data_IF_883320179640
#
_entry.id   IF_883320179640
#
_cell.length_a   1.000
_cell.length_b   1.000
_cell.length_c   1.000
_cell.angle_alpha   90.00
_cell.angle_beta   90.00
_cell.angle_gamma   90.00
#
_symmetry.space_group_name_H-M   'P 1'
#
loop_
_entity.id
_entity.type
_entity.pdbx_description
1 polymer ?
#
# COMPACT_ATOMS: atom_id res chain seq x y z
N UNK A 1 14.23 11.35 -16.19
CA UNK A 1 12.98 10.85 -15.75
C UNK A 1 12.61 12.47 -14.48
N UNK A 2 11.30 12.86 -14.50
CA UNK A 2 11.56 13.68 -13.09
C UNK A 2 9.91 13.12 -12.51
N UNK A 3 9.85 13.03 -11.48
CA UNK A 3 9.03 12.16 -10.40
C UNK A 3 7.96 13.23 -9.57
N UNK A 4 6.95 13.96 -9.79
CA UNK A 4 6.30 14.55 -9.49
C UNK A 4 5.14 14.10 -7.95
N UNK A 5 5.41 14.33 -6.51
CA UNK A 5 4.94 13.26 -5.94
C UNK A 5 4.52 14.22 -4.35
N UNK A 6 3.88 13.52 -3.43
CA UNK A 6 3.47 14.42 -2.09
C UNK A 6 4.56 14.27 -1.31
N UNK A 7 4.95 13.42 -1.05
CA UNK A 7 5.69 12.89 0.41
C UNK A 7 7.13 11.88 0.08
N UNK A 8 7.88 12.10 1.09
CA UNK A 8 8.95 11.10 0.54
C UNK A 8 8.81 9.98 1.61
N UNK A 9 8.05 9.08 1.75
CA UNK A 9 8.05 7.76 2.39
C UNK A 9 8.96 6.68 2.33
N UNK A 10 9.89 6.26 3.31
CA UNK A 10 10.85 5.44 3.39
C UNK A 10 10.81 4.49 2.24
N UNK A 11 9.86 3.75 1.58
CA UNK A 11 9.65 2.80 0.42
C UNK A 11 9.34 3.36 -0.98
N UNK A 12 8.97 4.38 -1.13
CA UNK A 12 8.85 5.42 -1.95
C UNK A 12 10.86 5.53 -1.72
N UNK A 13 11.40 6.09 -1.00
CA UNK A 13 13.06 6.74 -0.86
C UNK A 13 13.90 5.77 -1.38
N UNK A 14 13.18 4.50 -1.17
CA UNK A 14 13.92 2.91 -1.43
C UNK A 14 14.25 2.62 -3.31
N UNK A 15 12.47 3.01 -3.43
CA UNK A 15 12.72 2.73 -4.73
C UNK A 15 13.20 3.60 -5.52
N UNK A 16 13.63 5.18 -5.57
CA UNK A 16 13.66 5.83 -6.52
C UNK A 16 15.89 5.97 -6.00
N UNK A 17 16.16 5.54 -4.86
CA UNK A 17 17.51 5.53 -4.86
C UNK A 17 18.00 4.38 -5.63
N UNK A 18 16.86 3.04 -5.98
CA UNK A 18 17.61 1.77 -6.93
C UNK A 18 17.14 2.65 -8.33
N UNK A 19 16.65 3.41 -8.38
CA UNK A 19 16.00 3.79 -10.02
C UNK A 19 17.14 5.01 -10.13
N UNK A 20 17.79 5.79 -9.31
CA UNK A 20 18.72 6.51 -9.75
C UNK A 20 20.04 6.01 -9.68
N UNK A 21 20.29 4.78 -9.37
CA UNK A 21 21.39 4.50 -9.85
C UNK A 21 21.93 4.41 -10.92
N UNK A 22 20.88 4.08 -11.89
CA UNK A 22 20.47 3.06 -13.31
C UNK A 22 19.91 4.57 -14.58
N UNK A 23 19.40 5.69 -14.01
CA UNK A 23 18.38 6.34 -14.47
C UNK A 23 18.76 7.96 -13.79
N UNK A 24 18.70 9.14 -14.45
CA UNK A 24 18.57 10.21 -13.99
C UNK A 24 17.38 10.59 -13.72
N UNK A 25 17.04 10.75 -12.42
CA UNK A 25 16.12 10.77 -11.93
C UNK A 25 15.81 12.34 -10.70
N UNK A 26 15.26 12.85 -11.35
CA UNK A 26 14.60 13.99 -10.40
C UNK A 26 13.32 14.09 -9.65
N UNK A 27 13.30 14.04 -8.19
CA UNK A 27 11.74 13.76 -7.54
C UNK A 27 11.85 15.21 -6.97
N UNK A 28 10.66 15.43 -7.24
CA UNK A 28 9.88 17.04 -7.24
C UNK A 28 8.81 16.43 -5.84
N UNK A 29 8.42 17.13 -4.97
CA UNK A 29 7.93 16.99 -3.98
C UNK A 29 7.10 18.76 -3.53
N UNK A 30 5.38 18.29 -3.39
CA UNK A 30 4.62 19.55 -3.08
C UNK A 30 3.85 19.31 -1.93
N UNK A 31 4.51 18.53 -0.76
CA UNK A 31 4.14 18.20 0.48
C UNK A 31 5.32 17.82 1.69
N UNK A 32 5.07 18.64 2.49
CA UNK A 32 6.23 18.81 3.61
C UNK A 32 6.34 17.45 4.56
N UNK A 33 5.06 17.11 4.94
CA UNK A 33 4.52 16.11 6.54
C UNK A 33 2.97 15.95 6.26
N UNK A 34 3.16 14.84 6.78
CA UNK A 34 1.68 14.44 7.13
C UNK A 34 1.47 14.21 8.65
N UNK A 35 0.97 15.27 9.45
CA UNK A 35 0.90 14.49 11.08
C UNK A 35 -0.22 13.28 11.70
N UNK A 36 -0.84 12.66 10.48
CA UNK A 36 -0.98 11.37 10.81
C UNK A 36 -0.22 10.11 10.63
N UNK A 37 1.31 10.43 10.89
CA UNK A 37 2.09 9.50 10.23
C UNK A 37 3.27 9.28 11.57
N UNK A 38 3.54 8.00 11.93
CA UNK A 38 4.77 8.12 12.76
C UNK A 38 6.11 8.32 12.06
N UNK A 39 6.91 9.35 12.57
CA UNK A 39 7.96 10.21 12.40
C UNK A 39 9.32 8.79 11.27
N UNK A 40 8.69 7.56 11.52
CA UNK A 40 10.29 6.87 11.09
C UNK A 40 9.09 6.53 9.64
N UNK A 41 7.79 7.29 9.31
CA UNK A 41 7.47 7.15 7.91
C UNK A 41 8.55 7.91 7.30
N UNK A 42 8.92 8.75 7.35
CA UNK A 42 9.99 9.42 6.83
C UNK A 42 11.13 9.72 6.86
N UNK A 43 12.03 8.33 7.87
CA UNK A 43 13.38 7.95 7.19
C UNK A 43 13.85 7.24 5.85
N UNK A 44 14.37 7.72 6.38
CA UNK A 44 15.33 7.43 4.56
C UNK A 44 16.81 8.41 4.09
N UNK A 45 17.66 7.96 3.48
CA UNK A 45 18.44 8.97 3.12
C UNK A 45 18.39 8.94 1.41
N UNK A 46 18.03 9.87 1.28
CA UNK A 46 17.76 10.56 -0.33
C UNK A 46 19.20 10.51 -0.97
N UNK A 47 19.23 9.55 -1.80
CA UNK A 47 20.74 9.48 -3.01
C UNK A 47 20.19 9.90 -4.15
N UNK A 48 19.30 10.49 -4.75
CA UNK A 48 18.44 10.87 -5.86
C UNK A 48 18.49 12.80 -5.73
N UNK A 49 18.62 13.77 -7.07
CA UNK A 49 18.23 15.17 -6.93
C UNK A 49 16.94 15.20 -6.72
N UNK A 50 16.71 16.07 -5.66
CA UNK A 50 15.31 16.70 -5.40
C UNK A 50 15.05 18.13 -4.94
N UNK A 51 13.80 18.31 -5.35
CA UNK A 51 13.02 19.87 -4.81
C UNK A 51 11.79 19.79 -4.40
N UNK A 52 11.91 20.89 -3.32
CA UNK A 52 10.56 21.08 -2.65
C UNK A 52 9.97 21.95 -3.29
N UNK A 53 8.38 22.13 -4.28
CA UNK A 53 7.64 23.06 -4.57
C UNK A 53 6.99 23.38 -3.40
N UNK A 54 7.44 25.00 -2.74
CA UNK A 54 6.78 25.70 -2.08
C UNK A 54 5.59 26.87 -2.35
N UNK A 55 4.67 27.06 -1.10
CA UNK A 55 3.12 27.94 -1.40
C UNK A 55 2.43 27.24 -1.77
N UNK A 56 1.20 27.60 -1.96
CA UNK A 56 0.31 27.46 -2.42
C UNK A 56 -0.20 27.03 -3.73
N UNK A 57 -1.21 26.52 -4.14
CA UNK A 57 -1.34 25.49 -5.57
C UNK A 57 -0.96 26.52 -6.82
N UNK A 58 -1.41 27.77 -7.20
CA UNK A 58 -0.34 28.48 -8.02
C UNK A 58 0.59 28.44 -8.32
N UNK A 59 1.61 29.05 -6.88
CA UNK A 59 2.66 29.48 -6.60
C UNK A 59 3.50 27.98 -7.30
N UNK A 60 3.47 26.72 -6.61
CA UNK A 60 4.22 25.05 -7.21
C UNK A 60 3.44 24.90 -8.63
N UNK A 61 2.58 25.70 -9.07
CA UNK A 61 2.30 25.36 -10.36
C UNK A 61 3.02 25.87 -11.70
N UNK A 62 3.69 27.17 -10.61
CA UNK A 62 4.41 28.10 -11.77
C UNK A 62 5.89 27.78 -11.39
N UNK A 63 6.01 27.41 -10.11
CA UNK A 63 7.35 26.79 -10.15
C UNK A 63 7.82 25.57 -10.85
N UNK A 64 6.44 24.53 -10.99
CA UNK A 64 6.72 23.02 -11.72
C UNK A 64 6.71 23.88 -13.38
N UNK A 65 5.99 24.71 -13.65
CA UNK A 65 6.10 25.29 -15.34
C UNK A 65 7.94 25.52 -15.64
N UNK A 66 7.86 26.44 -14.76
CA UNK A 66 9.79 27.08 -14.76
C UNK A 66 10.83 25.53 -14.97
N UNK A 67 10.39 24.72 -13.93
CA UNK A 67 11.48 23.72 -13.45
C UNK A 67 11.39 22.75 -15.30
N UNK A 68 10.36 22.71 -15.47
CA UNK A 68 9.76 21.72 -16.86
C UNK A 68 10.40 22.25 -17.80
N UNK A 69 10.82 23.97 -18.14
CA UNK A 69 11.04 24.60 -19.09
C UNK A 69 12.58 24.38 -19.27
N UNK A 70 13.32 24.36 -17.80
CA UNK A 70 15.10 24.71 -17.58
C UNK A 70 15.52 23.16 -17.45
N UNK A 71 14.68 22.17 -17.39
CA UNK A 71 15.00 20.71 -17.29
C UNK A 71 14.75 19.77 -18.18
N UNK A 72 16.24 19.29 -19.20
CA UNK A 72 15.28 18.14 -19.67
C UNK A 72 15.22 17.22 -19.07
N UNK A 73 14.02 16.36 -19.87
CA UNK A 73 13.53 14.67 -19.26
C UNK A 73 13.12 14.72 -20.72
N UNK A 74 12.82 13.37 -20.43
CA UNK A 74 11.75 11.85 -21.31
C UNK A 74 11.16 11.65 -20.73
N UNK A 75 10.66 11.50 -19.71
CA UNK A 75 9.67 11.31 -18.58
C UNK A 75 9.31 11.99 -17.77
N UNK A 76 7.78 12.38 -17.46
CA UNK A 76 7.40 13.37 -16.29
C UNK A 76 6.09 12.06 -15.74
N UNK A 77 7.12 11.66 -14.64
CA UNK A 77 5.96 10.82 -13.83
C UNK A 77 4.88 11.35 -12.56
N UNK A 78 3.78 11.27 -12.84
CA UNK A 78 2.80 12.15 -11.48
C UNK A 78 2.23 11.02 -10.98
N UNK A 79 2.19 11.32 -9.35
CA UNK A 79 2.32 10.35 -8.45
C UNK A 79 0.77 10.69 -8.05
N UNK A 80 -0.37 10.31 -8.74
CA UNK A 80 -1.48 10.60 -8.80
C UNK A 80 -2.21 12.00 -10.10
N UNK A 81 -3.52 12.33 -9.17
CA UNK A 81 -4.25 13.09 -9.81
C UNK A 81 -4.85 14.10 -9.21
N UNK A 82 -4.81 14.39 -7.47
CA UNK A 82 -5.76 14.70 -6.67
C UNK A 82 -5.16 16.35 -6.45
N UNK A 83 -4.19 16.91 -7.44
CA UNK A 83 -3.89 17.98 -6.95
C UNK A 83 -3.71 18.88 -7.90
N UNK A 84 -3.84 20.43 -7.67
CA UNK A 84 -3.26 21.18 -8.88
C UNK A 84 -2.32 21.72 -9.73
N UNK A 85 -1.35 21.05 -9.11
CA UNK A 85 0.32 20.86 -9.07
C UNK A 85 0.56 19.64 -10.04
N UNK A 86 -0.30 18.59 -10.11
CA UNK A 86 -0.40 17.25 -10.59
C UNK A 86 -1.02 17.45 -12.24
N UNK A 87 -1.53 18.19 -12.37
CA UNK A 87 -2.94 18.53 -13.15
C UNK A 87 -2.22 19.13 -14.06
N UNK A 88 -1.75 20.95 -13.30
CA UNK A 88 -1.02 21.46 -14.20
C UNK A 88 0.39 20.87 -14.80
N UNK A 89 1.13 19.48 -14.08
CA UNK A 89 2.14 18.51 -14.64
C UNK A 89 1.46 18.07 -16.04
N UNK A 90 0.41 17.63 -15.71
CA UNK A 90 -0.19 16.60 -16.72
C UNK A 90 0.11 17.60 -18.11
N UNK A 91 -1.09 18.71 -17.75
CA UNK A 91 -1.32 19.87 -19.00
C UNK A 91 0.27 20.54 -19.92
N UNK A 92 1.09 20.68 -18.97
CA UNK A 92 2.17 21.51 -18.63
C UNK A 92 3.05 20.71 -19.54
N UNK A 93 3.12 19.38 -19.60
CA UNK A 93 4.48 18.35 -20.76
C UNK A 93 3.66 17.76 -21.45
N UNK A 94 4.27 17.57 -22.40
CA UNK A 94 3.89 16.76 -23.48
C UNK A 94 3.42 15.36 -23.23
N UNK A 95 2.10 15.23 -23.76
CA UNK A 95 1.33 13.83 -23.77
C UNK A 95 2.48 12.80 -23.37
N UNK A 96 2.97 12.36 -24.61
CA UNK A 96 4.09 11.63 -24.97
C UNK A 96 5.24 11.26 -23.96
N UNK A 97 5.06 12.39 -23.04
CA UNK A 97 6.00 12.10 -22.35
C UNK A 97 5.25 12.38 -20.62
N UNK A 98 3.92 11.84 -20.56
CA UNK A 98 3.24 11.78 -19.21
C UNK A 98 3.28 10.33 -18.99
N UNK A 99 3.72 10.19 -17.83
CA UNK A 99 3.25 8.87 -16.83
C UNK A 99 2.50 9.55 -15.98
N UNK A 100 1.80 8.17 -15.42
CA UNK A 100 1.26 8.59 -14.55
C UNK A 100 0.89 7.37 -13.14
N UNK A 101 1.73 6.90 -11.99
CA UNK A 101 1.29 6.04 -10.76
C UNK A 101 0.02 6.29 -10.46
N UNK A 102 -0.75 4.85 -10.53
CA UNK A 102 -2.13 4.66 -10.01
C UNK A 102 -1.54 3.71 -8.71
N UNK A 103 -1.99 3.85 -7.94
CA UNK A 103 -1.93 3.10 -6.39
C UNK A 103 -3.61 3.26 -5.75
N UNK A 104 -4.37 4.06 -6.35
CA UNK A 104 -5.75 3.87 -5.93
C UNK A 104 -6.05 2.61 -6.91
N UNK A 105 -6.94 2.01 -5.77
CA UNK A 105 -8.05 0.70 -6.82
C UNK A 105 -9.60 1.09 -7.39
N UNK A 106 -10.00 -0.06 -8.11
CA UNK A 106 -11.34 0.31 -8.30
C UNK A 106 -12.06 -0.22 -7.06
N UNK A 107 -11.47 -0.47 -5.84
CA UNK A 107 -12.17 -0.70 -4.71
C UNK A 107 -12.72 0.75 -3.85
N UNK A 108 -12.04 1.63 -3.74
CA UNK A 108 -12.47 2.81 -3.49
C UNK A 108 -12.58 4.06 -4.29
N UNK A 109 -11.88 4.00 -5.24
CA UNK A 109 -12.03 4.85 -6.11
C UNK A 109 -12.89 4.86 -7.59
N UNK A 110 -14.22 6.52 -7.02
CA UNK A 110 -15.16 6.25 -7.68
C UNK A 110 -14.76 6.91 -8.92
N UNK A 111 -15.44 6.34 -10.38
CA UNK A 111 -15.10 6.49 -11.86
C UNK A 111 -16.63 7.37 -12.48
N UNK A 112 -17.46 7.73 -11.62
CA UNK A 112 -18.61 8.48 -11.99
C UNK A 112 -18.67 10.05 -11.50
N UNK A 113 -19.68 11.22 -11.82
CA UNK A 113 -19.88 12.03 -11.38
C UNK A 113 -18.64 13.16 -11.69
N UNK A 114 -18.85 14.14 -11.31
CA UNK A 114 -17.69 15.67 -11.69
C UNK A 114 -16.52 15.31 -11.16
N UNK A 115 -16.06 14.49 -9.56
CA UNK A 115 -14.59 13.86 -9.92
C UNK A 115 -14.60 12.60 -10.87
N UNK A 116 -14.92 11.84 -11.36
CA UNK A 116 -15.10 10.84 -12.47
C UNK A 116 -14.51 11.38 -13.54
N UNK A 117 -15.16 12.38 -14.14
CA UNK A 117 -14.87 13.52 -15.56
C UNK A 117 -13.42 14.21 -15.31
N UNK A 118 -13.09 14.18 -14.11
CA UNK A 118 -11.79 15.17 -13.77
C UNK A 118 -10.43 14.28 -14.17
N UNK A 119 -10.80 12.93 -13.68
CA UNK A 119 -10.19 12.20 -13.73
C UNK A 119 -9.65 11.09 -15.26
N UNK A 120 -11.22 11.47 -16.03
CA UNK A 120 -11.23 10.69 -17.10
C UNK A 120 -10.21 12.05 -18.17
N UNK A 121 -10.50 12.80 -18.27
CA UNK A 121 -9.60 14.39 -18.60
C UNK A 121 -8.30 14.25 -18.48
N UNK A 122 -7.96 13.69 -16.90
CA UNK A 122 -6.79 14.05 -16.70
C UNK A 122 -6.16 12.65 -17.57
N UNK A 123 -6.57 11.46 -17.50
CA UNK A 123 -5.98 10.49 -18.04
C UNK A 123 -6.03 10.42 -19.52
N UNK A 124 -6.61 11.30 -20.19
CA UNK A 124 -6.42 11.75 -21.55
C UNK A 124 -4.79 12.80 -22.01
N UNK A 125 -4.42 12.93 -20.92
CA UNK A 125 -3.18 13.86 -21.51
C UNK A 125 -1.84 12.50 -20.93
N UNK A 126 -2.23 11.74 -20.11
CA UNK A 126 -1.49 10.49 -20.03
C UNK A 126 -0.82 9.64 -21.43
N UNK A 127 0.32 9.22 -21.33
CA UNK A 127 0.45 8.18 -22.42
C UNK A 127 1.21 6.63 -21.63
N UNK A 128 1.33 6.91 -20.43
CA UNK A 128 1.89 5.75 -19.57
C UNK A 128 1.37 5.52 -18.17
N UNK A 129 1.01 4.09 -17.87
CA UNK A 129 0.46 4.07 -16.49
C UNK A 129 1.43 3.04 -15.86
N UNK A 130 1.71 3.01 -14.76
CA UNK A 130 2.44 2.52 -13.65
C UNK A 130 1.38 1.75 -12.62
N UNK A 131 0.74 0.99 -12.86
CA UNK A 131 -0.61 -0.01 -11.87
C UNK A 131 0.35 -0.45 -10.71
N UNK A 132 0.29 -0.18 -9.29
CA UNK A 132 0.73 -1.12 -8.52
C UNK A 132 0.34 -2.27 -8.40
N UNK A 133 -0.77 -2.65 -8.89
CA UNK A 133 -1.70 -4.43 -9.58
C UNK A 133 -2.33 -3.83 -10.24
N UNK A 134 -3.08 -5.22 -10.36
CA UNK A 134 -4.42 -5.90 -11.21
C UNK A 134 -5.51 -4.93 -11.38
N UNK A 135 -6.03 -4.52 -9.99
CA UNK A 135 -7.40 -3.84 -9.85
C UNK A 135 -7.24 -1.96 -9.71
N UNK A 136 -5.52 -1.92 -9.55
CA UNK A 136 -5.31 -0.48 -10.05
C UNK A 136 -4.67 -0.28 -11.56
N UNK A 137 -4.62 -1.41 -12.02
CA UNK A 137 -4.92 -1.08 -13.85
C UNK A 137 -6.37 -1.06 -14.13
N UNK A 138 -7.21 -1.98 -13.98
CA UNK A 138 -8.59 -1.76 -13.77
C UNK A 138 -8.96 -0.68 -13.67
N UNK A 139 -8.42 0.32 -12.92
CA UNK A 139 -9.17 1.73 -12.24
C UNK A 139 -8.66 2.20 -13.59
N UNK A 140 -7.80 2.66 -13.75
CA UNK A 140 -7.25 3.09 -15.14
C UNK A 140 -7.63 2.81 -16.08
N UNK A 141 -8.26 1.56 -16.59
CA UNK A 141 -9.09 1.12 -17.77
C UNK A 141 -10.35 1.74 -17.44
N UNK A 142 -11.33 1.19 -16.48
CA UNK A 142 -12.16 1.91 -16.09
C UNK A 142 -12.48 3.60 -16.46
N UNK A 143 -11.19 4.53 -15.90
CA UNK A 143 -10.82 6.11 -16.61
C UNK A 143 -11.36 6.27 -17.86
N UNK A 144 -10.78 5.46 -18.76
CA UNK A 144 -10.93 5.14 -19.93
C UNK A 144 -9.33 5.44 -20.64
N UNK A 145 -8.45 4.96 -19.89
CA UNK A 145 -7.05 4.76 -20.19
C UNK A 145 -6.87 3.85 -21.41
N UNK A 146 -6.14 4.36 -22.90
CA UNK A 146 -5.88 3.08 -24.14
C UNK A 146 -4.32 3.39 -24.04
N UNK A 147 -3.71 3.50 -23.28
CA UNK A 147 -1.89 3.69 -23.25
C UNK A 147 -1.42 2.50 -22.91
N UNK A 148 -0.02 2.44 -22.93
CA UNK A 148 0.94 1.50 -22.18
C UNK A 148 0.62 1.33 -20.53
N UNK A 149 0.09 0.11 -19.78
CA UNK A 149 -0.20 -0.15 -18.93
C UNK A 149 1.05 -1.14 -18.65
N UNK A 150 1.76 -0.78 -17.35
CA UNK A 150 3.34 -1.04 -16.44
C UNK A 150 2.56 -1.72 -15.11
N UNK A 151 2.60 -2.78 -14.81
CA UNK A 151 1.95 -3.58 -13.45
C UNK A 151 3.49 -2.90 -13.02
N UNK A 152 4.05 -2.60 -11.85
CA UNK A 152 5.15 -2.50 -10.90
C UNK A 152 5.16 -3.28 -9.89
N UNK A 153 4.04 -4.20 -9.46
CA UNK A 153 3.92 -5.13 -8.73
C UNK A 153 3.87 -4.69 -7.05
N UNK A 154 3.92 -2.92 -6.88
CA UNK A 154 3.87 -2.61 -5.02
C UNK A 154 3.91 -1.10 -5.52
N UNK A 155 3.70 -0.63 -4.26
CA UNK A 155 3.77 0.82 -4.34
C UNK A 155 5.08 1.24 -3.57
N UNK A 156 6.30 0.53 -3.52
CA UNK A 156 7.87 1.14 -3.07
C UNK A 156 8.20 -0.37 -2.32
N UNK A 157 9.58 -0.22 -2.55
CA UNK A 157 10.55 -1.37 -1.38
C UNK A 157 10.43 -0.93 -0.15
N UNK A 158 10.13 -2.01 0.30
CA UNK A 158 10.01 -2.11 2.09
C UNK A 158 11.03 -2.60 2.65
N UNK A 159 10.91 -3.07 4.28
CA UNK A 159 12.20 -3.49 4.87
C UNK A 159 12.39 -4.88 4.60
N UNK A 160 12.46 -5.38 3.19
CA UNK A 160 12.35 -6.93 2.81
C UNK A 160 13.72 -7.63 3.71
N UNK A 161 13.16 -8.67 4.75
CA UNK A 161 14.51 -9.61 4.96
C UNK A 161 14.51 -10.85 4.67
N UNK A 162 14.85 -11.90 4.76
CA UNK A 162 15.24 -12.97 4.50
C UNK A 162 13.85 -13.86 4.79
N UNK A 163 12.95 -14.53 3.98
CA UNK A 163 12.25 -14.98 4.32
C UNK A 163 12.49 -16.52 5.46
N UNK A 164 11.49 -16.07 6.47
CA UNK A 164 11.74 -17.32 7.54
C UNK A 164 11.76 -18.72 7.09
N UNK A 165 12.61 -19.55 7.51
CA UNK A 165 12.26 -21.24 6.87
C UNK A 165 10.88 -21.68 7.47
N UNK A 166 10.27 -22.64 6.52
CA UNK A 166 8.85 -23.13 7.12
C UNK A 166 9.68 -23.93 8.09
N UNK A 167 8.30 -23.76 9.21
CA UNK A 167 8.39 -24.52 10.42
C UNK A 167 6.54 -24.66 10.19
N UNK A 168 6.17 -25.85 10.73
CA UNK A 168 4.72 -26.57 11.27
C UNK A 168 4.78 -25.62 12.27
N UNK A 169 3.29 -25.30 12.72
CA UNK A 169 2.82 -24.64 13.91
C UNK A 169 1.85 -26.25 13.72
N UNK A 170 1.53 -26.57 15.27
CA UNK A 170 0.55 -27.49 15.97
C UNK A 170 -0.49 -27.41 16.32
N UNK A 171 -0.55 -25.72 16.89
CA UNK A 171 -2.00 -24.82 16.53
C UNK A 171 -1.99 -23.44 16.10
N UNK A 172 -3.09 -22.74 15.58
CA UNK A 172 -3.21 -21.50 15.17
C UNK A 172 -4.28 -20.74 16.20
N UNK A 173 -3.77 -20.08 16.88
CA UNK A 173 -4.63 -18.89 17.98
C UNK A 173 -4.09 -17.35 18.05
N UNK A 174 -2.92 -17.00 17.50
CA UNK A 174 -2.60 -15.53 17.35
C UNK A 174 -2.14 -15.09 16.27
N UNK A 175 -4.06 -13.73 16.40
CA UNK A 175 -4.08 -13.07 15.05
C UNK A 175 -3.17 -12.28 15.45
N UNK A 176 -3.32 -11.16 14.52
CA UNK A 176 -2.40 -9.74 14.60
C UNK A 176 -3.28 -8.82 13.30
N UNK A 177 -3.10 -7.51 13.78
CA UNK A 177 -3.53 -6.10 13.24
C UNK A 177 -2.45 -5.51 13.24
N UNK A 178 -1.79 -4.59 12.10
CA UNK A 178 -1.21 -4.14 12.48
C UNK A 178 -1.30 -2.25 11.37
N UNK A 179 -1.03 -1.31 11.79
CA UNK A 179 -2.11 -0.35 11.16
C UNK A 179 -2.53 0.86 11.92
N UNK A 180 -2.86 1.86 11.62
CA UNK A 180 -3.93 3.27 12.24
C UNK A 180 -5.10 2.96 12.24
N UNK A 181 -5.58 2.79 14.03
CA UNK A 181 -7.03 2.92 14.38
C UNK A 181 -8.17 4.01 13.69
N UNK A 182 -8.07 3.96 12.90
CA UNK A 182 -8.84 4.99 11.93
C UNK A 182 -10.51 4.17 11.53
N UNK A 183 -11.49 4.58 10.77
CA UNK A 183 -12.95 3.85 10.67
C UNK A 183 -12.55 3.01 9.00
N UNK A 184 -11.74 3.76 8.77
CA UNK A 184 -11.68 2.92 6.86
C UNK A 184 -10.65 1.90 7.28
N UNK A 185 -10.29 1.48 8.38
CA UNK A 185 -9.75 -0.15 8.90
C UNK A 185 -10.92 -0.84 9.45
N UNK A 186 -12.07 -0.60 9.86
CA UNK A 186 -13.00 -1.57 10.54
C UNK A 186 -12.59 -2.83 11.31
N UNK A 187 -12.44 -1.73 12.39
CA UNK A 187 -11.46 -2.27 13.63
C UNK A 187 -12.68 -2.92 14.38
N UNK A 188 -13.67 -1.92 14.28
CA UNK A 188 -14.46 -2.69 15.45
C UNK A 188 -15.57 -3.79 14.82
N UNK A 189 -15.30 -4.37 13.81
CA UNK A 189 -15.75 -5.73 13.29
C UNK A 189 -14.78 -6.64 13.41
N UNK A 190 -13.62 -6.56 13.20
CA UNK A 190 -12.52 -7.20 13.86
C UNK A 190 -12.36 -7.45 15.48
N UNK A 191 -12.72 -6.57 16.45
CA UNK A 191 -12.73 -6.38 17.95
C UNK A 191 -13.96 -7.14 18.23
N UNK A 192 -15.32 -7.01 18.04
CA UNK A 192 -16.47 -7.66 17.92
C UNK A 192 -16.19 -9.24 17.53
N UNK A 193 -15.87 -9.48 16.26
CA UNK A 193 -16.16 -10.42 16.00
C UNK A 193 -14.38 -11.65 16.76
N UNK A 194 -13.86 -10.75 17.10
CA UNK A 194 -13.11 -11.48 18.13
C UNK A 194 -13.30 -12.32 19.96
N UNK A 195 -14.43 -11.15 20.11
CA UNK A 195 -15.23 -10.73 21.33
C UNK A 195 -15.97 -12.51 21.22
N UNK A 196 -16.51 -12.60 20.02
CA UNK A 196 -17.21 -14.22 20.19
C UNK A 196 -16.04 -15.06 20.22
N UNK A 197 -14.83 -15.10 20.22
CA UNK A 197 -14.00 -16.31 20.43
C UNK A 197 -12.90 -15.95 20.94
N UNK A 198 -13.11 -16.51 22.08
CA UNK A 198 -12.38 -16.35 23.40
C UNK A 198 -11.15 -17.15 23.54
N UNK A 199 -11.29 -18.41 22.15
CA UNK A 199 -10.39 -19.45 22.60
C UNK A 199 -9.13 -18.90 21.82
N UNK A 200 -9.26 -17.74 21.02
CA UNK A 200 -8.37 -17.08 20.19
C UNK A 200 -7.88 -15.65 20.65
N UNK A 201 -6.39 -15.42 20.55
CA UNK A 201 -6.19 -14.08 20.66
C UNK A 201 -5.67 -13.33 19.29
N UNK A 202 -6.25 -11.59 19.15
CA UNK A 202 -6.16 -10.66 19.00
C UNK A 202 -5.04 -9.87 19.34
N UNK A 203 -4.12 -9.46 18.65
CA UNK A 203 -3.37 -8.07 19.16
C UNK A 203 -3.25 -7.30 18.09
N UNK A 204 -3.64 -6.04 18.63
CA UNK A 204 -3.69 -4.53 17.39
C UNK A 204 -2.09 -3.62 17.91
N UNK A 205 -1.74 -3.82 16.66
CA UNK A 205 -0.43 -2.88 17.35
C UNK A 205 -0.30 -1.32 16.05
N UNK A 206 -0.61 -0.31 17.04
CA UNK A 206 -1.05 1.11 16.10
C UNK A 206 -1.44 2.01 17.13
N UNK A 207 -2.02 2.96 16.63
CA UNK A 207 -2.53 3.85 17.11
C UNK A 207 -3.28 4.63 16.51
N UNK A 208 -4.63 5.81 16.73
CA UNK A 208 -5.10 6.38 16.23
C UNK A 208 -6.69 6.84 16.94
N UNK A 209 -7.73 7.39 16.26
CA UNK A 209 -8.28 8.37 17.07
C UNK A 209 -9.49 7.38 17.63
N UNK A 210 -9.62 5.66 17.34
CA UNK A 210 -10.54 4.78 17.64
C UNK A 210 -9.74 3.70 18.73
N UNK A 211 -9.08 4.18 19.42
CA UNK A 211 -7.85 3.54 20.61
C UNK A 211 -8.84 3.34 21.60
N UNK A 212 -9.34 4.53 22.25
CA UNK A 212 -10.61 4.45 23.25
C UNK A 212 -11.66 3.58 22.90
N UNK A 213 -12.25 3.99 21.85
CA UNK A 213 -13.75 3.02 21.35
C UNK A 213 -13.47 2.02 21.43
N UNK A 214 -12.10 1.46 20.50
CA UNK A 214 -11.83 -0.33 20.44
C UNK A 214 -11.42 -0.67 21.73
N UNK A 215 -10.65 -0.19 22.49
CA UNK A 215 -10.55 -0.54 24.05
C UNK A 215 -11.83 -1.01 24.52
N UNK A 216 -12.87 -0.36 24.65
CA UNK A 216 -13.66 0.29 25.48
C UNK A 216 -14.85 -1.49 24.61
N UNK A 217 -14.53 -1.74 23.26
CA UNK A 217 -15.28 -2.93 23.01
C UNK A 217 -14.51 -4.13 22.96
N UNK A 218 -13.53 -4.54 23.37
CA UNK A 218 -12.35 -5.34 23.38
C UNK A 218 -12.70 -6.27 24.42
N UNK A 219 -12.97 -7.49 24.28
CA UNK A 219 -12.56 -8.53 25.29
C UNK A 219 -11.48 -8.68 25.68
N UNK A 220 -11.07 -9.77 27.00
CA UNK A 220 -9.91 -9.90 27.75
C UNK A 220 -8.59 -10.78 26.61
N UNK A 221 -9.26 -11.35 24.95
CA UNK A 221 -8.53 -11.70 24.96
C UNK A 221 -7.94 -11.04 23.32
N UNK A 222 -8.39 -9.89 23.62
CA UNK A 222 -8.06 -8.58 22.84
C UNK A 222 -6.70 -7.82 23.41
N UNK A 223 -5.32 -7.83 22.44
CA UNK A 223 -4.45 -7.01 23.39
C UNK A 223 -3.79 -5.59 22.50
N UNK A 224 -3.99 -4.41 22.63
CA UNK A 224 -3.11 -3.43 22.10
C UNK A 224 -1.47 -3.21 22.34
N UNK A 225 -1.00 -3.14 21.60
CA UNK A 225 0.53 -2.96 21.30
C UNK A 225 0.61 -1.67 21.74
N UNK A 226 0.22 -0.29 21.27
CA UNK A 226 -0.09 0.71 21.05
C UNK A 226 0.81 1.17 19.46
N UNK A 227 2.03 1.88 19.12
CA UNK A 227 2.64 2.46 17.53
C UNK A 227 3.88 1.53 17.86
N UNK A 228 4.51 0.87 17.34
CA UNK A 228 5.68 0.06 17.06
C UNK A 228 6.46 0.66 15.72
N UNK A 229 7.58 0.71 16.06
CA UNK A 229 8.70 0.95 15.47
C UNK A 229 8.97 0.02 13.96
N UNK A 230 9.25 0.51 12.57
CA UNK A 230 9.11 -0.42 11.54
C UNK A 230 10.02 -1.34 11.67
N UNK A 231 11.43 -1.11 12.26
CA UNK A 231 12.41 -1.33 12.90
C UNK A 231 12.25 -3.12 13.54
N UNK A 232 11.07 -2.73 14.70
CA UNK A 232 10.46 -3.90 15.11
C UNK A 232 9.30 -4.91 14.77
N UNK A 233 8.69 -4.19 13.84
CA UNK A 233 7.59 -5.23 13.10
C UNK A 233 7.60 -6.23 12.91
N UNK A 234 8.89 -6.65 12.42
CA UNK A 234 9.62 -8.15 11.65
C UNK A 234 9.25 -9.16 12.71
N UNK A 235 9.58 -8.81 14.05
CA UNK A 235 9.67 -9.85 15.36
C UNK A 235 7.71 -9.52 15.44
N UNK A 236 7.28 -8.57 15.74
CA UNK A 236 5.77 -8.67 15.97
C UNK A 236 4.70 -9.81 14.99
N UNK A 237 5.10 -9.22 13.87
CA UNK A 237 4.43 -10.39 12.46
C UNK A 237 4.82 -11.79 12.40
N UNK A 238 6.17 -12.57 13.08
CA UNK A 238 6.64 -13.47 12.96
C UNK A 238 6.44 -14.11 14.75
N UNK A 239 5.66 -13.53 15.50
CA UNK A 239 5.28 -13.94 16.57
C UNK A 239 3.34 -14.23 16.50
N UNK A 240 3.18 -13.67 15.67
CA UNK A 240 1.73 -14.16 15.26
C UNK A 240 1.73 -15.37 14.52
N UNK A 241 0.55 -16.10 14.30
CA UNK A 241 0.07 -17.15 13.54
C UNK A 241 -0.62 -16.52 12.37
N UNK A 242 -1.45 -15.25 11.91
CA UNK A 242 -2.33 -15.22 11.21
C UNK A 242 -2.49 -13.48 11.44
N UNK A 243 -2.27 -12.85 10.16
CA UNK A 243 -2.51 -11.73 9.96
C UNK A 243 -3.63 -10.99 9.36
N UNK A 244 -4.42 -10.29 10.17
CA UNK A 244 -5.48 -10.04 9.26
C UNK A 244 -5.97 -8.12 9.22
N UNK A 245 -5.88 -7.86 7.94
CA UNK A 245 -6.75 -6.57 7.42
C UNK A 245 -7.78 -6.39 6.96
N UNK A 246 -9.04 -5.88 7.91
CA UNK A 246 -10.75 -6.08 7.85
C UNK A 246 -10.88 -5.10 6.80
N UNK A 247 -10.00 -3.75 6.50
CA UNK A 247 -10.46 -2.75 5.58
C UNK A 247 -11.39 -2.39 5.04
N UNK A 248 -12.32 -1.64 5.37
CA UNK A 248 -13.48 -1.22 4.02
C UNK A 248 -13.00 -0.50 3.01
N UNK A 249 -11.32 0.11 3.28
CA UNK A 249 -10.69 1.06 2.03
C UNK A 249 -9.24 1.12 2.25
N UNK A 250 -8.79 0.01 1.55
CA UNK A 250 -7.46 0.03 1.25
C UNK A 250 -6.35 0.18 -0.04
N UNK A 251 -5.96 1.26 -0.45
CA UNK A 251 -5.80 0.99 -1.83
C UNK A 251 -4.45 0.11 -2.39
N UNK A 252 -3.86 -0.25 -1.74
CA UNK A 252 -2.68 -1.42 -1.69
C UNK A 252 -2.55 -2.74 -0.63
N UNK A 253 -2.35 -2.09 0.53
CA UNK A 253 -2.03 -2.81 1.75
C UNK A 253 -0.39 -3.32 1.88
N UNK A 254 0.26 -2.37 2.41
CA UNK A 254 1.79 -2.08 2.36
C UNK A 254 1.68 -3.23 3.71
N UNK A 255 1.01 -3.47 4.60
CA UNK A 255 1.29 -4.40 5.69
C UNK A 255 1.06 -5.64 5.46
N UNK A 256 0.58 -5.90 3.97
CA UNK A 256 0.26 -7.64 3.40
C UNK A 256 1.42 -8.59 3.29
N UNK A 257 2.33 -7.48 2.58
CA UNK A 257 3.35 -7.58 2.03
C UNK A 257 4.17 -7.76 3.41
N UNK A 258 4.26 -6.92 4.48
CA UNK A 258 4.94 -6.80 5.47
C UNK A 258 4.95 -8.63 6.11
N UNK A 259 3.50 -9.37 6.56
CA UNK A 259 3.40 -9.71 6.78
C UNK A 259 3.80 -11.39 6.19
N UNK A 260 3.34 -11.66 5.28
CA UNK A 260 3.82 -12.34 4.35
C UNK A 260 5.37 -12.18 4.25
N UNK A 261 6.08 -11.53 4.06
CA UNK A 261 7.32 -11.44 4.05
C UNK A 261 8.02 -11.84 5.23
N UNK A 262 7.76 -11.96 6.38
CA UNK A 262 7.81 -12.35 7.67
C UNK A 262 7.44 -13.79 7.92
N UNK A 263 6.68 -14.19 7.19
CA UNK A 263 5.97 -15.75 6.86
C UNK A 263 4.68 -15.99 7.32
N UNK A 264 4.19 -15.29 7.72
CA UNK A 264 2.75 -14.81 8.10
C UNK A 264 1.51 -15.06 7.16
N UNK A 265 0.71 -15.95 7.29
CA UNK A 265 -0.65 -16.05 6.29
C UNK A 265 -1.51 -15.60 6.80
N UNK A 266 -2.00 -14.70 5.60
CA UNK A 266 -2.64 -13.48 5.66
C UNK A 266 -4.86 -13.76 5.50
N UNK A 267 -5.15 -12.77 6.15
CA UNK A 267 -7.16 -12.57 6.13
C UNK A 267 -6.90 -11.72 5.53
N UNK A 268 -7.66 -10.90 4.72
CA UNK A 268 -8.04 -9.44 4.21
C UNK A 268 -9.32 -9.47 3.83
N UNK A 269 -10.10 -8.07 3.77
CA UNK A 269 -10.97 -7.79 3.39
C UNK A 269 -10.95 -8.43 1.43
N UNK A 270 -12.19 -8.17 0.81
CA UNK A 270 -12.62 -7.83 -0.38
C UNK A 270 -12.31 -6.57 -1.18
N UNK A 271 -11.75 -5.75 -0.10
CA UNK A 271 -11.39 -4.41 -0.02
C UNK A 271 -9.93 -3.68 -0.25
N UNK A 272 -9.05 -4.94 0.34
CA UNK A 272 -7.98 -4.62 -0.24
C UNK A 272 -7.46 -4.74 -1.37
N UNK A 273 -6.63 -3.45 -1.86
CA UNK A 273 -5.97 -3.05 -3.09
C UNK A 273 -5.14 -4.70 -3.87
N UNK A 274 -4.03 -5.04 -3.31
CA UNK A 274 -2.97 -5.99 -3.41
C UNK A 274 -3.57 -7.39 -3.25
N UNK A 275 -4.98 -7.23 -3.01
CA UNK A 275 -5.90 -8.94 -2.56
C UNK A 275 -5.72 -9.87 -3.83
N UNK A 276 -6.06 -9.19 -5.02
CA UNK A 276 -5.52 -10.08 -6.55
C UNK A 276 -4.90 -10.29 -7.27
N UNK A 277 -3.56 -9.55 -5.93
CA UNK A 277 -1.98 -9.66 -7.09
C UNK A 277 -1.30 -10.90 -5.25
N UNK A 278 -1.79 -10.34 -4.61
CA UNK A 278 -0.54 -11.19 -3.22
C UNK A 278 -1.51 -12.33 -1.99
N UNK A 279 -2.69 -12.34 -2.47
CA UNK A 279 -3.62 -13.38 -1.66
C UNK A 279 -4.04 -14.02 -2.44
N UNK A 280 -3.26 -15.44 -2.54
CA UNK A 280 -3.69 -16.86 -3.23
C UNK A 280 -4.01 -17.66 -2.49
N UNK A 281 -4.71 -19.01 -3.02
CA UNK A 281 -4.79 -20.07 -2.40
C UNK A 281 -3.33 -20.92 -1.63
N UNK A 282 -2.76 -20.16 -1.61
CA UNK A 282 -1.20 -20.50 -1.10
C UNK A 282 -0.57 -19.25 -0.28
N UNK A 283 -1.10 -18.11 -0.03
CA UNK A 283 -0.86 -16.79 1.26
C UNK A 283 -1.95 -16.81 1.52
N UNK A 284 -3.21 -16.92 2.23
CA UNK A 284 -4.41 -16.73 2.49
C UNK A 284 -5.53 -16.88 2.13
N UNK A 285 -6.49 -15.47 3.01
CA UNK A 285 -7.85 -16.04 2.76
C UNK A 285 -8.63 -14.48 2.33
N UNK A 286 -9.63 -14.21 1.71
CA UNK A 286 -10.25 -13.06 1.36
C UNK A 286 -11.57 -13.31 2.07
N UNK A 287 -12.09 -12.55 3.08
CA UNK A 287 -13.75 -12.37 2.98
C UNK A 287 -14.27 -10.69 2.99
N UNK A 288 -15.72 -10.88 3.08
CA UNK A 288 -17.01 -9.62 2.83
C UNK A 288 -16.30 -8.77 3.88
N UNK A 289 -16.09 -7.41 3.47
CA UNK A 289 -15.76 -6.29 4.51
C UNK A 289 -16.91 -5.96 5.28
N UNK A 290 -18.31 -6.36 5.38
CA UNK A 290 -19.51 -5.80 5.77
C UNK A 290 -19.95 -6.71 6.79
N UNK A 291 -19.17 -8.17 6.22
CA UNK A 291 -20.00 -9.51 6.77
C UNK A 291 -18.99 -10.17 8.18
N UNK A 292 -19.62 -10.09 9.25
CA UNK A 292 -19.19 -10.67 10.59
C UNK A 292 -18.89 -11.88 10.79
N UNK A 293 -20.00 -12.75 9.93
CA UNK A 293 -19.84 -14.44 9.27
C UNK A 293 -19.24 -14.61 8.50
N UNK A 294 -18.11 -13.71 7.56
CA UNK A 294 -17.67 -14.28 6.54
C UNK A 294 -16.17 -14.30 6.83
N UNK A 295 -16.17 -13.17 7.78
CA UNK A 295 -14.47 -12.63 9.07
C UNK A 295 -14.62 -14.00 9.88
N UNK A 296 -15.17 -14.52 10.39
CA UNK A 296 -15.60 -15.78 11.27
C UNK A 296 -15.43 -16.76 11.08
N UNK A 297 -16.01 -17.09 9.83
CA UNK A 297 -15.79 -18.48 8.58
C UNK A 297 -14.10 -18.51 7.96
N UNK A 298 -13.70 -17.23 7.51
CA UNK A 298 -12.12 -17.16 7.44
C UNK A 298 -11.33 -17.36 8.68
N UNK A 299 -11.59 -16.54 10.15
CA UNK A 299 -10.37 -17.06 11.20
C UNK A 299 -10.67 -18.29 11.36
N UNK A 300 -11.93 -19.41 11.35
CA UNK A 300 -12.00 -20.70 12.07
C UNK A 300 -11.69 -21.59 10.84
N UNK A 301 -11.45 -21.34 9.68
CA UNK A 301 -10.41 -21.96 9.02
C UNK A 301 -9.01 -21.69 8.67
N UNK A 302 -8.39 -20.63 9.22
CA UNK A 302 -7.23 -20.68 9.33
C UNK A 302 -6.82 -21.04 10.76
N UNK A 303 -7.25 -21.88 11.52
CA UNK A 303 -7.62 -22.80 12.86
C UNK A 303 -7.46 -23.91 12.44
N UNK A 304 -7.95 -24.84 11.47
CA UNK A 304 -7.15 -25.78 10.58
C UNK A 304 -6.08 -26.14 10.58
N UNK A 305 -5.26 -26.93 11.40
CA UNK A 305 -4.02 -26.67 11.42
C UNK A 305 -2.93 -27.56 10.25
N UNK A 306 -4.17 -28.50 9.52
CA UNK A 306 -3.44 -28.42 7.89
C UNK A 306 -3.19 -27.93 6.80
N UNK A 307 -5.04 -26.91 6.54
CA UNK A 307 -4.95 -26.21 5.59
C UNK A 307 -3.73 -24.43 6.38
N UNK A 308 -3.43 -24.35 7.27
CA UNK A 308 -2.98 -22.94 8.06
C UNK A 308 -1.25 -23.77 7.50
N UNK A 309 -0.73 -24.96 7.78
CA UNK A 309 0.62 -25.27 7.46
C UNK A 309 0.80 -25.20 5.98
N UNK A 310 -0.16 -25.62 5.59
CA UNK A 310 0.06 -25.92 3.55
C UNK A 310 -0.17 -24.12 3.30
N UNK A 311 -0.88 -23.20 3.67
CA UNK A 311 -0.65 -21.68 3.69
C UNK A 311 0.83 -21.02 4.02
N UNK A 312 1.15 -21.50 5.30
CA UNK A 312 2.55 -21.55 5.66
C UNK A 312 3.80 -21.87 4.78
N UNK A 313 3.70 -22.93 4.08
CA UNK A 313 4.79 -23.24 3.16
C UNK A 313 4.76 -22.76 2.19
N UNK A 314 3.48 -22.19 1.26
CA UNK A 314 3.22 -21.68 0.32
C UNK A 314 3.63 -20.42 0.60
N UNK A 315 3.84 -19.55 1.69
CA UNK A 315 4.20 -18.22 2.17
C UNK A 315 5.82 -18.41 2.20
N UNK A 316 6.19 -19.47 2.86
CA UNK A 316 7.54 -19.30 2.71
C UNK A 316 8.59 -19.54 0.84
N UNK A 317 7.83 -19.87 0.10
CA UNK A 317 8.23 -19.63 -1.21
C UNK A 317 8.55 -18.28 -1.65
N UNK A 318 7.46 -17.31 -1.37
CA UNK A 318 7.61 -15.88 -1.63
C UNK A 318 8.91 -15.11 -1.77
N UNK A 319 9.49 -14.51 -2.53
CA UNK A 319 10.75 -13.89 -2.62
C UNK A 319 10.38 -12.55 -2.79
N UNK A 320 10.44 -11.47 -1.91
CA UNK A 320 10.05 -10.08 -1.52
C UNK A 320 11.48 -9.27 -2.70
N UNK A 321 12.59 -10.31 -2.56
CA UNK A 321 13.45 -9.82 -3.17
C UNK A 321 13.50 -9.23 -4.74
N UNK A 322 12.96 -10.46 -5.20
CA UNK A 322 12.11 -10.65 -6.90
C UNK A 322 11.42 -9.28 -6.96
N UNK A 323 10.25 -9.57 -6.09
CA UNK A 323 9.02 -8.27 -6.17
C UNK A 323 10.07 -6.76 -6.35
N UNK A 324 10.84 -6.52 -5.31
CA UNK A 324 11.51 -5.37 -5.01
C UNK A 324 12.38 -5.11 -6.98
N UNK A 325 12.93 -5.84 -6.90
CA UNK A 325 13.50 -5.84 -8.31
C UNK A 325 12.56 -5.65 -9.76
N UNK A 326 11.63 -6.63 -9.50
CA UNK A 326 10.69 -6.18 -10.36
C UNK A 326 9.49 -4.62 -10.34
N UNK A 327 9.95 -3.98 -9.15
CA UNK A 327 9.62 -2.34 -9.00
C UNK A 327 10.35 -1.94 -10.00
N UNK A 328 11.48 -2.20 -9.33
CA UNK A 328 12.78 -0.91 -10.03
C UNK A 328 12.44 -1.36 -11.70
N UNK A 329 12.59 -2.54 -12.11
CA UNK A 329 12.56 -2.48 -13.66
C UNK A 329 11.54 -2.25 -14.18
N UNK A 330 9.92 -1.83 -13.78
CA UNK A 330 9.18 -1.10 -14.55
C UNK A 330 9.50 -0.28 -14.82
N UNK A 331 10.14 1.06 -14.05
CA UNK A 331 10.41 2.51 -14.53
C UNK A 331 11.38 2.58 -15.29
N UNK A 332 12.35 1.15 -16.44
CA UNK A 332 13.18 1.16 -17.46
C UNK A 332 12.57 0.49 -18.40
N UNK A 333 10.77 0.02 -18.61
CA UNK A 333 10.41 -0.24 -19.52
C UNK A 333 9.70 0.38 -20.53
#
# INVERSE_FOLDING_TARGET
MIYLTNLPSFYKIRLWNEVARRRRLLVVFYQSGAADRNADFFRGEMHFEHVWLRGGAVRQSLQLARLLRRRPYDELVLGGWETPALLAGALLSPRGKNACVVESSVYESGTGGMKGLVKKLFMRRIAKVYACGKPQAALAGALGFRGRVVLTGGCGILNYGAQPAYEPRAAVRRFLYVGRLVEVKNLELLVRTFGEMPDLELTIAGFGPLEGLLKALAGPNVRFLGPVDNDKLPAVYRAADVFVLPSRVEPWGLVVEEALNNGTPVIVSDRVGCKDDLVTAATGLTFRHDDAASLRAAVRRMCDVTFYNRLRLGVSRLDFTRSARRQVEAYFS
#
